data_IF_642066286375
#
_entry.id   IF_642066286375
#
_cell.length_a   1.000
_cell.length_b   1.000
_cell.length_c   1.000
_cell.angle_alpha   90.00
_cell.angle_beta   90.00
_cell.angle_gamma   90.00
#
_symmetry.space_group_name_H-M   'P 1'
#
loop_
_entity.id
_entity.type
_entity.pdbx_description
1 polymer ?
#
# COMPACT_ATOMS: atom_id res chain seq x y z
N UNK A 1 -10.16 -9.08 -0.42
CA UNK A 1 -9.61 -7.61 0.92
C UNK A 1 -11.03 -8.16 1.70
N UNK A 2 -11.55 -8.75 2.92
CA UNK A 2 -12.55 -8.85 3.77
C UNK A 2 -12.27 -8.00 4.79
N UNK A 3 -13.40 -7.20 5.09
CA UNK A 3 -13.49 -6.55 6.98
C UNK A 3 -14.75 -6.94 7.48
N UNK A 4 -15.02 -7.50 8.15
CA UNK A 4 -16.44 -7.82 8.71
C UNK A 4 -17.11 -8.88 7.83
N UNK A 5 -18.17 -8.52 7.57
CA UNK A 5 -19.16 -9.24 6.87
C UNK A 5 -19.04 -8.42 4.95
N UNK A 6 -18.03 -7.63 5.04
CA UNK A 6 -18.28 -6.64 3.49
C UNK A 6 -16.32 -7.13 2.97
N UNK A 7 -16.74 -7.40 1.43
CA UNK A 7 -15.61 -7.36 0.51
C UNK A 7 -15.52 -6.04 0.20
N UNK A 8 -13.92 -5.77 0.62
CA UNK A 8 -13.56 -4.23 0.07
C UNK A 8 -12.81 -4.54 -0.91
N UNK A 9 -12.08 -5.21 -1.40
CA UNK A 9 -11.13 -5.56 -2.46
C UNK A 9 -11.35 -6.55 -3.07
N UNK A 10 -12.14 -6.85 -4.62
CA UNK A 10 -12.38 -7.93 -5.30
C UNK A 10 -11.46 -8.42 -6.13
N UNK A 11 -10.61 -8.88 -5.84
CA UNK A 11 -9.74 -9.82 -7.37
C UNK A 11 -8.77 -8.84 -7.68
N UNK A 12 -7.88 -7.81 -7.36
CA UNK A 12 -7.23 -6.05 -7.72
C UNK A 12 -6.03 -7.41 -8.77
N UNK A 13 -5.51 -7.39 -9.78
CA UNK A 13 -4.28 -7.91 -10.46
C UNK A 13 -3.96 -6.51 -11.06
N UNK A 14 -2.42 -5.90 -11.00
CA UNK A 14 -2.09 -5.29 -12.05
C UNK A 14 -0.18 -5.29 -11.77
N UNK A 15 0.83 -5.00 -12.35
CA UNK A 15 1.54 -4.91 -12.58
C UNK A 15 2.56 -3.23 -13.19
N UNK A 16 3.68 -2.82 -12.23
CA UNK A 16 4.00 -1.63 -12.40
C UNK A 16 5.19 -1.94 -12.59
N UNK A 17 6.05 -1.62 -14.02
CA UNK A 17 7.05 -1.84 -14.02
C UNK A 17 8.27 -0.46 -13.28
N UNK A 18 9.38 -0.97 -13.50
CA UNK A 18 10.91 -0.22 -13.07
C UNK A 18 10.67 0.53 -13.71
N UNK A 19 10.61 2.15 -13.11
CA UNK A 19 10.43 3.46 -13.68
C UNK A 19 9.79 3.73 -14.19
N UNK A 20 8.35 3.40 -14.03
CA UNK A 20 6.99 3.96 -14.15
C UNK A 20 6.78 4.66 -13.33
N UNK A 21 5.74 5.83 -13.55
CA UNK A 21 5.04 6.52 -12.75
C UNK A 21 3.43 6.25 -13.06
N UNK A 22 3.10 5.92 -11.57
CA UNK A 22 1.55 5.20 -11.97
C UNK A 22 0.90 5.66 -11.05
N UNK A 23 -0.76 5.60 -11.75
CA UNK A 23 -1.88 6.51 -10.80
C UNK A 23 -2.99 5.87 -10.31
N UNK A 24 -3.41 5.53 -9.60
CA UNK A 24 -4.25 5.01 -8.71
C UNK A 24 -5.42 5.62 -8.17
N UNK A 25 -6.11 5.48 -9.31
CA UNK A 25 -7.59 6.56 -8.93
C UNK A 25 -9.32 5.84 -9.41
N UNK A 26 -10.03 6.46 -8.60
CA UNK A 26 -11.44 6.04 -8.07
C UNK A 26 -11.68 6.60 -7.18
N UNK A 27 -13.06 6.18 -6.87
CA UNK A 27 -13.98 7.10 -6.32
C UNK A 27 -13.87 7.26 -4.77
N UNK A 28 -14.46 7.70 -3.82
CA UNK A 28 -14.29 7.30 -2.36
C UNK A 28 -14.64 6.00 -2.27
N UNK A 29 -14.56 5.71 -1.29
CA UNK A 29 -14.68 3.59 -0.82
C UNK A 29 -14.18 3.13 -2.12
N UNK A 30 -13.67 3.21 -2.93
CA UNK A 30 -13.18 2.15 -4.21
C UNK A 30 -12.12 1.23 -3.67
N UNK A 31 -11.61 1.20 -2.62
CA UNK A 31 -10.84 0.38 -1.96
C UNK A 31 -8.91 1.31 -2.24
N UNK A 32 -8.94 2.15 -2.81
CA UNK A 32 -7.66 2.78 -2.76
C UNK A 32 -6.38 2.93 -1.62
N UNK A 33 -6.87 3.56 -0.65
CA UNK A 33 -5.91 3.78 0.38
C UNK A 33 -5.73 2.17 0.95
N UNK A 34 -6.86 0.99 0.87
CA UNK A 34 -6.74 -0.22 1.24
C UNK A 34 -5.64 -1.21 0.68
N UNK A 35 -5.97 -0.36 -0.43
CA UNK A 35 -4.76 -1.22 -1.90
C UNK A 35 -3.77 -0.96 -1.34
N UNK A 36 -3.12 0.43 -1.19
CA UNK A 36 -1.93 1.17 -1.16
C UNK A 36 -1.48 0.48 0.36
N UNK A 37 -2.29 0.58 1.26
CA UNK A 37 -1.64 0.16 3.10
C UNK A 37 -1.56 -1.62 2.66
N UNK A 38 -2.14 -2.16 1.83
CA UNK A 38 -1.77 -3.55 1.70
C UNK A 38 -0.01 -3.38 1.17
N UNK A 39 -0.14 -3.16 0.13
CA UNK A 39 1.35 -3.01 -0.87
C UNK A 39 2.39 -2.52 0.01
N UNK A 40 2.29 -1.34 0.87
CA UNK A 40 3.24 -0.79 2.12
C UNK A 40 2.94 -1.87 3.25
N UNK A 41 2.23 -3.13 3.63
CA UNK A 41 2.59 -3.99 4.59
C UNK A 41 1.89 -3.10 6.09
N UNK A 42 1.00 -2.31 5.47
CA UNK A 42 0.72 -1.79 7.06
C UNK A 42 -0.82 -2.04 7.02
N UNK A 43 -1.30 -3.34 6.12
CA UNK A 43 -2.71 -3.86 6.08
C UNK A 43 -2.47 -5.36 5.82
N UNK A 44 -2.88 -6.34 6.49
CA UNK A 44 -2.44 -7.53 5.97
C UNK A 44 -3.62 -7.77 4.51
N UNK A 45 -3.45 -8.87 3.40
CA UNK A 45 -4.34 -9.04 2.62
C UNK A 45 -5.32 -9.93 3.33
N UNK A 46 -6.40 -10.38 3.02
CA UNK A 46 -7.39 -11.50 2.90
C UNK A 46 -6.77 -12.84 2.32
N UNK A 47 -6.64 -12.43 1.21
CA UNK A 47 -6.07 -13.66 0.03
C UNK A 47 -5.10 -12.74 -0.92
N UNK A 48 -4.44 -13.95 -1.90
CA UNK A 48 -3.42 -13.51 -3.10
C UNK A 48 -2.07 -12.90 -2.13
N UNK A 49 -1.51 -12.39 -2.90
CA UNK A 49 0.25 -11.82 -2.86
C UNK A 49 0.56 -10.86 -3.76
N UNK A 50 1.22 -9.74 -2.86
CA UNK A 50 1.90 -8.92 -3.75
C UNK A 50 3.16 -8.80 -3.53
N UNK A 51 3.83 -8.17 -4.37
CA UNK A 51 5.50 -8.21 -4.80
C UNK A 51 6.06 -6.83 -4.53
N UNK A 52 7.40 -6.17 -3.88
CA UNK A 52 7.85 -5.32 -4.54
C UNK A 52 9.54 -5.40 -5.04
N UNK A 53 9.84 -5.37 -5.87
CA UNK A 53 11.06 -4.98 -6.51
C UNK A 53 11.39 -6.71 -6.50
N UNK A 54 10.55 -7.75 -6.83
CA UNK A 54 10.74 -9.19 -6.92
C UNK A 54 10.68 -9.67 -5.12
N UNK A 55 10.33 -8.87 -4.38
CA UNK A 55 10.13 -9.38 -3.22
C UNK A 55 8.83 -9.15 -2.32
N UNK A 56 8.59 -10.27 -1.70
CA UNK A 56 7.07 -10.53 -0.49
C UNK A 56 7.32 -9.17 0.07
N UNK A 57 6.13 -8.44 0.05
CA UNK A 57 5.76 -7.16 0.81
C UNK A 57 6.20 -7.65 2.37
N UNK A 58 5.76 -8.60 2.77
CA UNK A 58 5.40 -9.38 4.23
C UNK A 58 6.74 -9.15 4.81
N UNK A 59 8.22 -9.54 3.99
CA UNK A 59 9.11 -9.40 4.54
C UNK A 59 9.74 -8.00 5.13
N UNK A 60 10.78 -7.92 6.11
CA UNK A 60 11.38 -6.63 6.21
C UNK A 60 11.67 -6.22 5.99
N UNK A 61 13.08 -7.01 5.02
CA UNK A 61 14.08 -6.46 3.92
C UNK A 61 13.17 -5.20 2.97
N UNK A 62 11.86 -6.05 1.94
CA UNK A 62 11.09 -5.34 1.48
C UNK A 62 10.90 -4.12 1.58
N UNK A 63 10.02 -4.22 3.05
CA UNK A 63 9.73 -3.01 4.15
C UNK A 63 10.86 -1.75 3.79
N UNK A 64 11.88 -1.91 3.67
CA UNK A 64 13.26 -0.91 4.23
C UNK A 64 13.71 -0.57 2.64
N UNK A 65 12.92 -0.91 1.93
CA UNK A 65 13.48 -0.79 -0.01
C UNK A 65 12.05 0.79 0.15
N UNK A 66 11.18 0.73 1.08
CA UNK A 66 10.07 2.08 0.55
C UNK A 66 9.92 2.96 1.08
N UNK A 67 9.94 4.39 0.37
CA UNK A 67 9.31 5.11 1.37
C UNK A 67 8.19 5.15 0.41
N UNK A 68 7.06 6.11 1.68
CA UNK A 68 5.72 6.63 1.47
C UNK A 68 5.62 7.78 2.36
N UNK A 69 4.61 8.36 2.04
CA UNK A 69 3.70 9.66 2.57
C UNK A 69 2.50 9.18 2.63
N UNK A 70 1.85 9.19 3.49
CA UNK A 70 0.35 8.84 4.15
C UNK A 70 -0.49 10.56 4.15
N UNK A 71 -1.97 10.23 3.83
CA UNK A 71 -2.56 11.45 4.53
C UNK A 71 -2.73 12.19 5.71
N UNK A 72 -1.54 11.69 6.56
CA UNK A 72 -1.47 12.61 7.59
C UNK A 72 0.11 12.84 7.79
N UNK A 73 0.33 13.68 7.69
CA UNK A 73 2.02 14.13 7.37
C UNK A 73 2.85 13.30 8.10
N UNK A 74 1.98 12.69 9.30
CA UNK A 74 3.27 11.55 9.81
C UNK A 74 4.62 12.48 10.39
N UNK A 75 4.47 13.80 10.70
CA UNK A 75 5.55 14.97 10.98
C UNK A 75 5.87 14.58 12.83
N UNK A 76 7.14 14.83 12.80
CA UNK A 76 6.95 14.66 14.67
C UNK A 76 7.13 16.13 15.21
N UNK A 77 6.10 16.03 15.94
CA UNK A 77 5.59 17.45 16.57
C UNK A 77 6.80 18.50 17.26
N UNK A 78 7.71 17.45 17.61
CA UNK A 78 9.14 17.93 18.25
C UNK A 78 10.02 18.15 17.62
N UNK A 79 10.30 18.08 16.34
CA UNK A 79 11.12 18.40 15.22
C UNK A 79 11.31 19.33 14.34
N UNK A 80 12.19 19.96 13.69
CA UNK A 80 12.34 21.00 12.64
C UNK A 80 12.38 20.38 11.29
N UNK A 81 12.47 20.80 10.43
CA UNK A 81 12.93 20.20 8.65
C UNK A 81 14.34 20.37 8.45
N UNK A 82 15.33 20.27 9.56
CA UNK A 82 16.53 20.35 9.42
C UNK A 82 17.41 18.89 9.91
#
# INVERSE_FOLDING_TARGET
KTLGSREVLKGISFTVERGDIFGYLGPNGAGKTTTIRILLGLLQASSGRAYIAGQDINLRETRRKVGFVLEVDGLYDNMTAE
#
